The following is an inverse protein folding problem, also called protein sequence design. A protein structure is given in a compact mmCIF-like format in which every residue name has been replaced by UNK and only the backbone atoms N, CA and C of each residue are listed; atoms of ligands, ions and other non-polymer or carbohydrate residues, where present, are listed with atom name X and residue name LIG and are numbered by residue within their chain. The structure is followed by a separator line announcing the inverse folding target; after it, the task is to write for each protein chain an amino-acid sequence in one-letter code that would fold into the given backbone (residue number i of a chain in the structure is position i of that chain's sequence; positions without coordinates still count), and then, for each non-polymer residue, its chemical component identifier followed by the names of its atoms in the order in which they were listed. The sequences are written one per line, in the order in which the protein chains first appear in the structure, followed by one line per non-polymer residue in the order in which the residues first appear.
data_IF_666436809527
#
_entry.id   IF_666436809527
#
_cell.length_a   1.000
_cell.length_b   1.000
_cell.length_c   1.000
_cell.angle_alpha   90.00
_cell.angle_beta   90.00
_cell.angle_gamma   90.00
#
_symmetry.space_group_name_H-M   'P 1'
#
loop_
_entity.id
_entity.type
_entity.pdbx_description
1 polymer ?
#
# COMPACT_ATOMS: atom_id res chain seq x y z
N UNK A 1 -36.21 -18.93 34.93
CA UNK A 1 -35.25 -18.13 35.03
C UNK A 1 -33.68 -18.67 34.69
N UNK A 2 -34.16 -17.92 33.22
CA UNK A 2 -32.92 -18.12 31.92
C UNK A 2 -32.04 -17.35 31.83
N UNK A 3 -30.49 -17.47 32.41
CA UNK A 3 -30.00 -15.43 32.34
C UNK A 3 -29.22 -15.75 30.66
N UNK A 4 -29.79 -14.98 29.90
CA UNK A 4 -28.68 -14.43 29.15
C UNK A 4 -27.26 -13.78 29.38
N UNK A 5 -26.28 -14.56 28.69
CA UNK A 5 -25.37 -14.30 28.48
C UNK A 5 -24.61 -13.15 27.81
N UNK A 6 -24.76 -12.12 28.31
CA UNK A 6 -23.94 -10.74 27.38
C UNK A 6 -22.91 -10.90 27.76
N UNK A 7 -21.99 -11.72 26.75
CA UNK A 7 -20.49 -11.46 26.76
C UNK A 7 -20.10 -10.26 26.06
N UNK A 8 -19.13 -9.58 26.76
CA UNK A 8 -18.98 -8.56 26.99
C UNK A 8 -18.24 -7.54 25.40
N UNK A 9 -19.14 -6.52 24.95
CA UNK A 9 -18.61 -5.68 24.08
C UNK A 9 -16.97 -5.34 24.28
N UNK A 10 -15.95 -6.02 23.79
CA UNK A 10 -14.74 -6.04 23.24
C UNK A 10 -14.32 -4.66 22.34
N UNK A 11 -15.17 -3.49 22.78
CA UNK A 11 -14.78 -2.26 21.89
C UNK A 11 -13.33 -2.05 21.86
N UNK A 12 -12.69 -2.13 20.60
CA UNK A 12 -11.19 -2.29 20.45
C UNK A 12 -10.85 -0.81 21.10
N UNK A 13 -11.00 -0.04 22.45
CA UNK A 13 -10.37 0.76 22.63
C UNK A 13 -8.64 1.38 22.09
N UNK A 14 -8.87 2.22 21.12
CA UNK A 14 -7.24 2.71 20.70
C UNK A 14 -6.79 1.92 19.53
N UNK A 15 -7.81 1.71 18.09
CA UNK A 15 -7.44 1.38 16.71
C UNK A 15 -7.81 3.19 15.96
N UNK A 16 -8.23 4.07 16.70
CA UNK A 16 -8.95 5.23 16.45
C UNK A 16 -7.17 6.22 16.16
N UNK A 17 -7.05 6.31 15.16
CA UNK A 17 -6.08 7.00 14.03
C UNK A 17 -6.54 8.77 14.30
N UNK A 18 -5.51 9.20 14.76
CA UNK A 18 -5.69 10.55 15.39
C UNK A 18 -6.33 11.39 13.78
N UNK A 19 -7.41 12.12 13.83
CA UNK A 19 -7.56 12.60 13.17
C UNK A 19 -6.74 13.97 11.91
N UNK A 20 -5.73 14.38 12.68
CA UNK A 20 -4.81 15.14 12.17
C UNK A 20 -3.97 14.29 11.16
N UNK A 21 -3.75 12.97 11.56
CA UNK A 21 -3.16 12.07 10.89
C UNK A 21 -3.72 11.84 9.91
N UNK A 22 -5.04 11.15 10.06
CA UNK A 22 -6.10 10.58 9.17
C UNK A 22 -5.64 11.82 8.22
N UNK A 23 -6.39 13.11 7.90
CA UNK A 23 -6.01 14.07 7.58
C UNK A 23 -4.47 14.24 6.44
N UNK A 24 -3.10 14.02 7.07
CA UNK A 24 -2.26 13.80 6.52
C UNK A 24 -2.33 12.56 5.21
N UNK A 25 -2.70 11.56 5.92
CA UNK A 25 -2.68 10.06 4.98
C UNK A 25 -3.41 10.49 3.76
N UNK A 26 -4.64 10.90 3.92
CA UNK A 26 -5.76 11.51 3.00
C UNK A 26 -5.04 12.26 1.96
N UNK A 27 -4.70 13.67 2.48
CA UNK A 27 -3.83 14.49 1.88
C UNK A 27 -2.71 14.20 1.10
N UNK A 28 -2.29 13.21 1.21
CA UNK A 28 -0.84 12.55 0.92
C UNK A 28 -1.08 11.22 -0.41
N UNK A 29 -2.40 10.96 -0.19
CA UNK A 29 -3.20 9.89 -1.06
C UNK A 29 -3.20 10.78 -2.86
N UNK A 30 -4.38 11.96 -2.31
CA UNK A 30 -4.76 12.60 -3.31
C UNK A 30 -3.62 13.44 -3.81
N UNK A 31 -2.72 14.14 -3.24
CA UNK A 31 -1.12 14.69 -3.63
C UNK A 31 -0.69 13.67 -5.00
N UNK A 32 -1.15 11.84 -4.34
CA UNK A 32 -0.12 11.17 -4.88
C UNK A 32 -0.51 10.71 -6.32
N UNK A 33 -2.04 11.00 -6.29
CA UNK A 33 -2.85 10.13 -7.31
C UNK A 33 -3.50 11.03 -8.42
N UNK A 34 -3.46 12.53 -8.05
CA UNK A 34 -4.11 13.76 -8.77
C UNK A 34 -3.13 13.64 -10.13
N UNK A 35 -4.26 13.86 -11.23
CA UNK A 35 -5.55 14.10 -11.37
C UNK A 35 -6.73 12.91 -11.43
N UNK A 36 -6.02 11.31 -11.41
CA UNK A 36 -7.06 10.33 -12.11
C UNK A 36 -7.48 10.23 -10.71
N UNK A 37 -7.52 10.28 -9.58
CA UNK A 37 -8.61 9.67 -8.79
C UNK A 37 -8.27 10.84 -7.21
N UNK A 38 -9.77 10.78 -6.26
CA UNK A 38 -9.75 11.42 -5.55
C UNK A 38 -10.63 10.47 -4.46
N UNK A 39 -9.58 10.74 -3.53
CA UNK A 39 -9.80 9.99 -2.00
C UNK A 39 -10.54 10.70 -1.05
N UNK A 40 -11.62 11.59 -1.64
CA UNK A 40 -12.70 12.65 -0.60
C UNK A 40 -13.32 11.20 0.31
N UNK A 41 -13.92 10.27 -0.15
CA UNK A 41 -14.63 9.09 0.84
C UNK A 41 -13.50 8.93 1.97
N UNK A 42 -12.30 8.74 1.59
CA UNK A 42 -11.83 8.34 2.34
C UNK A 42 -12.16 8.14 3.75
N UNK A 43 -12.16 7.38 4.87
CA UNK A 43 -12.47 7.49 6.39
C UNK A 43 -11.17 6.65 7.24
N UNK A 44 -10.98 6.68 8.06
CA UNK A 44 -10.67 6.32 8.72
C UNK A 44 -10.10 4.60 9.52
N UNK A 45 -11.79 4.12 8.60
CA UNK A 45 -11.45 2.20 8.37
C UNK A 45 -10.90 1.65 7.58
N UNK A 46 -10.55 2.19 6.54
CA UNK A 46 -9.57 2.29 5.26
C UNK A 46 -8.43 2.11 5.61
N UNK A 47 -8.20 3.20 6.53
CA UNK A 47 -6.84 2.56 7.35
C UNK A 47 -6.70 2.09 8.47
N UNK A 48 -4.96 0.83 8.50
CA UNK A 48 -4.64 0.60 9.55
C UNK A 48 -3.26 0.86 10.11
N UNK A 49 -3.56 1.09 11.28
CA UNK A 49 -1.93 0.97 11.90
C UNK A 49 -1.18 -0.52 12.33
N UNK A 50 0.18 0.00 11.24
CA UNK A 50 0.87 -1.64 11.57
C UNK A 50 1.75 -1.21 12.61
N UNK A 51 1.82 -2.24 13.47
CA UNK A 51 2.47 -2.08 14.36
C UNK A 51 3.96 -3.36 15.11
N UNK A 52 3.61 -3.77 14.26
CA UNK A 52 4.82 -4.72 13.50
C UNK A 52 6.02 -4.02 12.21
N UNK A 53 7.01 -4.13 12.62
CA UNK A 53 7.93 -3.33 10.97
C UNK A 53 8.20 -4.75 10.14
N UNK A 54 8.77 -5.79 10.90
CA UNK A 54 8.82 -7.09 10.16
C UNK A 54 7.94 -7.63 9.53
N UNK A 55 6.55 -7.38 10.07
CA UNK A 55 5.42 -7.84 9.16
C UNK A 55 5.30 -6.81 7.98
N UNK A 56 5.59 -5.31 7.86
CA UNK A 56 5.59 -5.11 6.90
C UNK A 56 6.66 -5.16 5.88
N UNK A 57 7.69 -5.15 6.70
CA UNK A 57 8.62 -5.81 5.55
C UNK A 57 8.51 -6.75 4.61
N UNK A 58 8.23 -8.07 5.36
CA UNK A 58 7.74 -9.41 4.76
C UNK A 58 7.02 -9.16 3.83
N UNK A 59 6.11 -8.38 4.33
CA UNK A 59 4.98 -7.96 3.00
C UNK A 59 5.26 -7.20 1.68
N UNK A 60 6.46 -6.32 1.97
CA UNK A 60 6.87 -5.64 0.68
C UNK A 60 7.51 -6.63 0.38
N UNK A 61 8.51 -7.30 0.50
CA UNK A 61 9.45 -8.13 0.32
C UNK A 61 9.10 -9.25 -0.32
N UNK A 62 7.86 -9.95 0.37
CA UNK A 62 7.36 -11.04 -0.50
C UNK A 62 6.45 -10.40 -1.89
N UNK A 63 6.22 -9.21 -1.95
CA UNK A 63 5.47 -9.01 -3.17
C UNK A 63 6.37 -8.22 -4.59
N UNK A 64 7.70 -7.67 -3.88
CA UNK A 64 8.86 -7.39 -5.17
C UNK A 64 9.67 -8.67 -5.19
N UNK A 65 9.71 -10.09 -4.79
CA UNK A 65 10.13 -11.06 -4.40
C UNK A 65 9.27 -11.68 -5.71
N UNK A 66 7.69 -11.68 -5.50
CA UNK A 66 7.01 -12.03 -6.83
C UNK A 66 7.10 -11.86 -7.88
N UNK A 67 7.72 -10.94 -8.23
CA UNK A 67 8.05 -10.42 -9.52
C UNK A 67 8.92 -10.44 -10.42
N UNK A 68 10.09 -9.81 -9.21
CA UNK A 68 11.76 -9.51 -9.40
C UNK A 68 12.50 -10.69 -9.29
N UNK A 69 12.25 -11.37 -8.21
CA UNK A 69 13.24 -12.50 -7.84
C UNK A 69 14.00 -12.41 -6.75
N UNK A 70 15.56 -13.15 -7.50
CA UNK A 70 16.60 -13.28 -7.04
C UNK A 70 17.14 -11.24 -7.10
N UNK A 71 16.96 -10.75 -8.16
CA UNK A 71 17.54 -9.35 -8.45
C UNK A 71 17.12 -8.78 -7.48
N UNK A 72 16.09 -8.88 -6.91
CA UNK A 72 15.15 -7.67 -5.71
C UNK A 72 15.45 -8.30 -4.26
N UNK A 73 16.32 -9.68 -4.19
CA UNK A 73 16.78 -9.68 -3.13
C UNK A 73 18.22 -9.48 -3.11
N UNK A 74 19.06 -8.64 -4.04
CA UNK A 74 20.19 -8.21 -4.01
C UNK A 74 20.11 -7.02 -3.47
N UNK A 75 18.90 -6.22 -3.93
CA UNK A 75 19.04 -4.69 -3.48
C UNK A 75 18.12 -3.78 -2.47
N UNK A 76 17.01 -5.07 -1.99
CA UNK A 76 16.34 -5.00 -0.81
C UNK A 76 16.99 -4.53 0.50
N UNK A 77 18.19 -4.71 0.98
CA UNK A 77 19.26 -3.95 2.10
C UNK A 77 19.25 -2.55 1.69
N UNK A 78 19.68 -2.88 0.70
CA UNK A 78 19.96 -1.21 0.13
C UNK A 78 18.74 -0.18 0.19
N UNK A 79 17.41 -0.99 -0.52
CA UNK A 79 16.13 0.02 -0.27
C UNK A 79 16.08 0.73 1.12
N UNK A 80 15.61 -0.73 2.10
CA UNK A 80 15.37 -0.09 3.45
C UNK A 80 16.60 0.21 4.10
N UNK A 81 17.80 0.38 3.63
CA UNK A 81 18.61 1.21 4.17
C UNK A 81 18.28 3.18 3.66
N UNK A 82 17.81 3.06 2.68
CA UNK A 82 17.76 4.44 2.15
C UNK A 82 16.51 4.59 2.74
N UNK A 83 15.65 4.03 2.93
CA UNK A 83 13.86 4.23 3.31
C UNK A 83 14.44 4.94 5.21
N UNK A 84 15.25 3.93 6.13
CA UNK A 84 15.58 4.39 7.32
C UNK A 84 16.38 5.56 7.25
N UNK A 85 17.21 5.74 6.04
CA UNK A 85 18.17 7.03 6.40
C UNK A 85 17.20 8.83 6.24
N UNK A 86 16.28 8.41 5.40
CA UNK A 86 15.46 9.35 5.00
C UNK A 86 14.15 9.69 5.98
N UNK A 87 13.44 8.72 6.76
CA UNK A 87 12.62 8.24 7.79
C UNK A 87 12.39 8.53 9.20
N UNK A 88 13.62 7.86 9.04
CA UNK A 88 13.89 6.72 10.38
C UNK A 88 13.16 5.66 10.90
N UNK A 89 12.96 4.91 10.09
CA UNK A 89 11.88 3.72 10.85
C UNK A 89 10.85 3.58 12.20
N UNK A 90 12.51 3.27 12.67
CA UNK A 90 11.70 2.81 14.31
C UNK A 90 11.36 4.46 15.43
N UNK A 91 11.03 5.51 14.52
CA UNK A 91 10.51 6.38 14.80
C UNK A 91 9.39 7.02 14.32
N UNK A 92 9.13 6.46 13.59
CA UNK A 92 7.89 6.28 12.45
C UNK A 92 6.93 5.46 13.20
N UNK A 93 5.70 6.16 12.85
CA UNK A 93 4.33 5.14 12.87
C UNK A 93 4.08 5.03 11.36
N UNK A 94 3.72 4.23 11.18
CA UNK A 94 3.20 2.71 10.47
C UNK A 94 1.42 2.93 9.75
N UNK A 95 1.35 3.21 8.98
CA UNK A 95 -0.06 2.80 8.43
C UNK A 95 -0.02 2.29 6.98
N UNK A 96 -1.22 1.62 7.11
CA UNK A 96 -1.61 1.03 5.42
C UNK A 96 -3.11 1.49 5.34
N UNK A 97 -2.97 1.55 3.84
CA UNK A 97 -4.26 1.82 3.20
C UNK A 97 -5.10 0.01 3.12
N UNK A 98 -5.98 0.49 2.66
CA UNK A 98 -7.05 -0.52 2.67
C UNK A 98 -8.46 0.09 2.02
N UNK A 99 -8.31 0.27 0.51
CA UNK A 99 -9.82 0.56 0.04
C UNK A 99 -10.82 -0.77 0.35
N UNK A 100 -12.04 0.22 0.93
CA UNK A 100 -13.37 -0.95 0.62
C UNK A 100 -13.05 -0.65 -0.72
N UNK A 101 -13.96 -1.78 -0.95
CA UNK A 101 -14.01 -1.98 -3.06
C UNK A 101 -14.55 -1.14 -3.90
N UNK A 102 -15.40 0.10 -3.20
CA UNK A 102 -15.85 1.09 -3.87
C UNK A 102 -15.12 2.09 -4.38
N UNK A 103 -14.17 2.08 -3.51
CA UNK A 103 -13.39 3.55 -3.49
C UNK A 103 -11.77 2.93 -4.02
N UNK A 104 -11.96 1.78 -4.83
CA UNK A 104 -10.22 1.56 -4.71
C UNK A 104 -10.06 1.70 -6.54
N UNK A 105 -8.98 2.42 -6.78
CA UNK A 105 -8.24 3.19 -7.88
C UNK A 105 -7.48 1.56 -8.08
N UNK A 106 -6.76 0.82 -7.50
CA UNK A 106 -6.62 -0.59 -7.62
C UNK A 106 -7.22 -1.86 -8.11
N UNK A 107 -8.87 -1.27 -8.37
CA UNK A 107 -9.40 -2.45 -8.35
C UNK A 107 -9.66 -2.48 -10.06
N UNK A 108 -8.96 -2.11 -10.87
CA UNK A 108 -8.67 -2.29 -11.93
C UNK A 108 -8.32 -3.56 -12.35
N UNK A 109 -9.34 -4.30 -13.47
CA UNK A 109 -8.80 -5.72 -14.25
C UNK A 109 -8.02 -6.17 -14.14
N UNK A 110 -6.80 -6.68 -13.83
CA UNK A 110 -5.86 -7.39 -13.88
C UNK A 110 -4.79 -7.16 -12.63
N UNK A 111 -5.14 -6.15 -12.01
CA UNK A 111 -4.06 -5.90 -10.77
C UNK A 111 -4.17 -7.25 -9.73
N UNK A 112 -3.23 -8.21 -10.31
CA UNK A 112 -2.30 -8.86 -9.09
C UNK A 112 -2.26 -8.22 -7.79
N UNK A 113 -1.92 -7.34 -7.56
CA UNK A 113 -1.40 -7.12 -5.72
C UNK A 113 -0.96 -5.64 -6.06
N UNK A 114 -1.11 -4.95 -4.76
CA UNK A 114 -0.65 -3.77 -4.20
C UNK A 114 -0.85 -3.46 -3.20
N UNK A 115 0.46 -2.50 -2.84
CA UNK A 115 0.74 -1.91 -1.34
C UNK A 115 0.74 -0.81 -1.30
N UNK A 116 0.11 -0.10 -0.18
CA UNK A 116 -0.17 1.39 0.49
C UNK A 116 0.60 1.47 1.77
N UNK A 117 1.24 1.87 1.98
CA UNK A 117 2.39 1.70 2.95
C UNK A 117 2.21 3.49 3.36
N UNK A 118 2.20 4.04 4.76
CA UNK A 118 2.71 5.68 5.13
C UNK A 118 3.89 5.60 6.52
N UNK A 119 4.90 6.14 6.34
CA UNK A 119 5.63 5.83 7.42
C UNK A 119 5.78 7.54 8.15
N UNK A 120 5.23 7.51 8.99
CA UNK A 120 4.80 8.74 9.25
C UNK A 120 5.83 9.55 10.47
N UNK A 121 6.91 10.74 10.53
CA UNK A 121 7.67 10.62 11.13
C UNK A 121 7.14 12.29 11.85
N UNK A 122 6.91 12.27 13.22
CA UNK A 122 6.52 13.82 13.82
C UNK A 122 7.53 14.61 14.21
N UNK A 123 8.99 13.74 14.23
CA UNK A 123 9.99 14.56 14.59
C UNK A 123 11.08 14.92 13.84
N UNK A 124 10.39 14.56 12.74
CA UNK A 124 10.95 14.99 11.28
C UNK A 124 10.03 15.59 10.65
N UNK A 125 9.11 16.00 11.14
CA UNK A 125 8.09 16.51 10.57
C UNK A 125 7.45 16.03 9.07
N UNK A 126 7.69 14.38 8.49
CA UNK A 126 7.72 14.18 7.30
C UNK A 126 7.03 12.98 7.21
N UNK A 127 6.33 12.57 6.38
CA UNK A 127 5.61 11.82 5.35
C UNK A 127 6.24 11.23 4.32
N UNK A 128 6.81 9.42 4.40
CA UNK A 128 6.78 8.53 3.38
C UNK A 128 6.10 7.94 2.91
N UNK A 129 5.35 7.93 1.97
CA UNK A 129 4.48 6.85 1.05
C UNK A 129 5.03 6.14 0.52
N UNK A 130 5.12 5.08 0.28
CA UNK A 130 6.01 3.74 -0.15
C UNK A 130 4.42 2.63 -0.65
N UNK A 131 4.30 3.28 -2.16
CA UNK A 131 3.57 2.41 -2.74
C UNK A 131 3.38 1.71 -3.96
N UNK A 132 3.00 0.60 -4.30
CA UNK A 132 3.54 -0.09 -5.68
C UNK A 132 2.22 -0.88 -6.23
N UNK A 133 1.99 -1.11 -7.35
CA UNK A 133 1.25 -1.92 -7.99
C UNK A 133 1.77 -2.75 -8.54
N UNK A 134 1.40 -4.03 -9.29
CA UNK A 134 1.63 -4.92 -10.18
C UNK A 134 0.23 -5.42 -11.32
N UNK A 135 0.61 -4.91 -12.03
CA UNK A 135 -0.80 -5.35 -13.31
C UNK A 135 -0.25 -6.87 -13.94
N UNK A 136 -1.10 -7.23 -14.50
CA UNK A 136 -1.00 -8.03 -16.13
C UNK A 136 -2.23 -8.08 -16.63
N UNK A 137 -1.10 -7.32 -17.64
CA UNK A 137 -2.38 -7.17 -19.07
C UNK A 137 -2.49 -8.51 -19.42
N UNK A 138 -3.37 -9.29 -18.87
CA UNK A 138 -4.16 -10.59 -20.27
C UNK A 138 -4.33 -9.63 -21.55
N UNK A 139 -3.85 -9.85 -22.34
CA UNK A 139 -4.55 -9.67 -23.68
C UNK A 139 -5.60 -9.11 -23.63
N UNK A 140 -6.50 -8.18 -24.28
CA UNK A 140 -7.97 -8.37 -24.64
C UNK A 140 -8.03 -9.21 -25.94
N UNK A 141 -7.96 -10.41 -26.11
CA UNK A 141 -8.24 -11.65 -26.87
C UNK A 141 -9.30 -10.16 -27.68
N UNK A 142 -9.04 -9.84 -28.31
CA UNK A 142 -9.66 -9.19 -29.71
C UNK A 142 -9.22 -10.73 -30.64
N UNK A 143 -10.34 -11.46 -31.04
CA UNK A 143 -10.26 -11.66 -32.09
C UNK A 143 -9.10 -11.73 -33.32
N UNK A 144 -8.48 -12.75 -33.73
CA UNK A 144 -7.77 -12.29 -34.95
C UNK A 144 -6.23 -11.67 -34.89
N UNK A 145 -5.44 -12.59 -34.76
CA UNK A 145 -4.74 -13.28 -35.20
C UNK A 145 -3.67 -14.73 -34.67
N UNK A 146 -3.72 -15.44 -35.19
CA UNK A 146 -2.51 -16.46 -34.74
C UNK A 146 -0.73 -16.01 -34.77
N UNK A 147 0.00 -15.93 -33.66
CA UNK A 147 1.53 -16.26 -33.87
C UNK A 147 1.76 -16.16 -32.09
N UNK A 148 2.07 -17.11 -31.77
CA UNK A 148 2.32 -17.77 -30.73
C UNK A 148 3.53 -17.22 -30.21
N UNK A 149 3.32 -15.18 -29.75
CA UNK A 149 4.26 -14.57 -29.09
C UNK A 149 4.81 -15.32 -27.48
N UNK A 150 6.11 -15.67 -27.10
CA UNK A 150 6.06 -16.05 -25.60
C UNK A 150 5.66 -14.51 -24.78
N UNK A 151 4.92 -15.24 -23.55
CA UNK A 151 4.70 -14.19 -22.95
C UNK A 151 5.68 -13.49 -22.32
N UNK A 152 6.14 -12.03 -22.73
CA UNK A 152 6.65 -10.87 -21.90
C UNK A 152 6.07 -10.53 -20.74
N UNK A 153 6.51 -11.35 -19.18
CA UNK A 153 6.46 -10.57 -18.30
C UNK A 153 6.87 -8.64 -18.39
N UNK A 154 5.85 -8.25 -19.23
CA UNK A 154 6.43 -6.50 -19.07
C UNK A 154 5.98 -6.00 -17.71
N UNK A 155 7.32 -5.80 -16.99
CA UNK A 155 8.04 -5.60 -16.05
C UNK A 155 7.58 -4.11 -16.08
N UNK A 156 6.65 -3.23 -16.43
CA UNK A 156 6.61 -2.12 -16.09
C UNK A 156 5.75 -1.68 -14.44
N UNK A 157 7.40 -1.42 -13.73
CA UNK A 157 7.51 -0.82 -12.63
C UNK A 157 6.75 0.83 -13.02
N UNK A 158 5.44 0.94 -13.26
CA UNK A 158 5.63 2.39 -13.88
C UNK A 158 5.75 3.48 -11.91
N UNK A 159 6.38 3.96 -11.73
CA UNK A 159 7.24 4.78 -11.11
C UNK A 159 6.95 6.05 -11.58
N UNK A 160 5.45 6.21 -11.46
CA UNK A 160 4.83 7.55 -11.18
C UNK A 160 5.25 8.74 -9.95
N UNK A 161 6.47 9.00 -9.85
CA UNK A 161 6.58 9.74 -8.42
C UNK A 161 7.86 10.28 -8.65
N UNK A 162 8.16 11.73 -9.54
CA UNK A 162 8.70 12.52 -9.57
C UNK A 162 8.31 14.11 -8.92
N UNK A 163 9.12 14.05 -7.55
CA UNK A 163 9.06 14.86 -6.43
C UNK A 163 9.95 15.85 -6.71
N UNK A 164 9.80 17.36 -6.93
CA UNK A 164 10.72 18.29 -6.80
C UNK A 164 11.14 19.05 -5.86
#
# INVERSE_FOLDING_TARGET
MAQSISSDDESPLNKTIPRKTLIFLISTLNASFQPDYEFSCCTSQDFSRETNLELVKNAVDSRFISVMGDYYRSVSPQLWSVIDEEINIKESEIFSYHPDGTSDPFSESGIIWSFNFFFHNKKLRRILFLTCRADCKMASNDEDNEEDEPLEFNNYLTFEGVMD
#
